data_IF_778013570620
#
_entry.id   IF_778013570620
#
_cell.length_a   1.000
_cell.length_b   1.000
_cell.length_c   1.000
_cell.angle_alpha   90.00
_cell.angle_beta   90.00
_cell.angle_gamma   90.00
#
_symmetry.space_group_name_H-M   'P 1'
#
loop_
_entity.id
_entity.type
_entity.pdbx_description
1 polymer ?
#
# COMPACT_ATOMS: atom_id res chain seq x y z
N UNK A 1 5.09 3.86 -15.17
CA UNK A 1 4.84 3.66 -13.28
C UNK A 1 4.23 5.38 -13.20
N UNK A 2 2.83 5.79 -13.46
CA UNK A 2 3.13 6.95 -12.62
C UNK A 2 1.89 6.96 -11.52
N UNK A 3 2.72 7.87 -10.47
CA UNK A 3 2.47 8.17 -9.30
C UNK A 3 2.23 9.41 -8.75
N UNK A 4 0.91 9.89 -9.21
CA UNK A 4 0.37 11.62 -9.17
C UNK A 4 -0.28 11.53 -7.71
N UNK A 5 -0.01 13.03 -7.19
CA UNK A 5 -0.26 12.67 -6.29
C UNK A 5 -1.19 14.18 -6.13
N UNK A 6 -2.69 14.27 -6.00
CA UNK A 6 -3.31 15.63 -5.88
C UNK A 6 -3.37 16.57 -4.72
N UNK A 7 -3.14 17.32 -4.47
CA UNK A 7 -3.68 18.67 -3.75
C UNK A 7 -5.04 18.25 -3.09
N UNK A 8 -5.11 17.96 -1.56
CA UNK A 8 -6.39 18.30 -0.79
C UNK A 8 -6.38 19.50 -0.36
N UNK A 9 -8.03 20.07 0.45
CA UNK A 9 -7.80 21.18 1.71
C UNK A 9 -7.78 20.46 2.54
N UNK A 10 -7.24 19.30 3.11
CA UNK A 10 -6.37 19.13 4.52
C UNK A 10 -5.40 18.22 3.99
N UNK A 11 -4.23 18.23 5.38
CA UNK A 11 -2.97 17.42 5.18
C UNK A 11 -3.19 15.63 4.51
N UNK A 12 -4.35 15.01 3.88
CA UNK A 12 -4.71 13.94 3.34
C UNK A 12 -4.17 14.36 1.90
N UNK A 13 -2.89 13.11 1.73
CA UNK A 13 -3.13 12.90 0.02
C UNK A 13 -3.91 12.16 -1.14
N UNK A 14 -4.21 12.62 -2.28
CA UNK A 14 -4.66 11.49 -2.77
C UNK A 14 -3.62 11.02 -3.86
N UNK A 15 -3.70 9.41 -4.03
CA UNK A 15 -2.96 9.23 -5.02
C UNK A 15 -3.34 8.49 -6.19
N UNK A 16 -3.00 8.87 -7.46
CA UNK A 16 -3.39 7.63 -8.46
C UNK A 16 -2.34 6.92 -8.97
N UNK A 17 -2.91 5.83 -9.08
CA UNK A 17 -1.63 4.43 -9.83
C UNK A 17 -2.76 4.24 -11.34
N UNK A 18 -1.04 4.22 -12.28
CA UNK A 18 -2.32 3.59 -13.29
C UNK A 18 -0.80 2.20 -13.99
N UNK A 19 -1.67 1.34 -13.89
CA UNK A 19 -1.06 0.21 -15.26
C UNK A 19 -1.83 -0.29 -16.13
N UNK A 20 -1.08 -1.56 -16.70
CA UNK A 20 -2.12 -1.56 -18.02
C UNK A 20 -1.61 -3.10 -18.67
N UNK A 21 -1.43 -3.65 -19.77
CA UNK A 21 -1.00 -4.78 -20.61
C UNK A 21 0.25 -4.68 -19.89
N UNK A 22 1.10 -3.75 -20.15
CA UNK A 22 2.44 -3.66 -20.01
C UNK A 22 2.81 -4.70 -18.54
N UNK A 23 1.95 -4.72 -17.41
CA UNK A 23 2.63 -4.71 -16.40
C UNK A 23 1.58 -6.81 -16.56
N UNK A 24 1.16 -6.95 -17.11
CA UNK A 24 -0.22 -8.36 -17.42
C UNK A 24 -0.98 -8.53 -16.56
N UNK A 25 -1.47 -7.39 -16.21
CA UNK A 25 -2.59 -6.85 -15.12
C UNK A 25 -3.71 -6.95 -16.06
N UNK A 26 -4.09 -6.43 -17.21
CA UNK A 26 -4.91 -6.34 -18.37
C UNK A 26 -5.21 -6.80 -19.45
N UNK A 27 -6.33 -6.80 -20.03
CA UNK A 27 -5.64 -7.17 -21.52
C UNK A 27 -5.32 -6.09 -22.73
N UNK A 28 -5.43 -6.16 -23.91
CA UNK A 28 -4.53 -5.29 -24.62
C UNK A 28 -5.21 -4.42 -24.86
N UNK A 29 -5.19 -2.88 -24.55
CA UNK A 29 -5.89 -1.80 -24.99
C UNK A 29 -6.40 -1.65 -23.71
N UNK A 30 -6.22 -2.15 -22.66
CA UNK A 30 -7.03 -1.89 -21.58
C UNK A 30 -6.16 -1.30 -20.47
N UNK A 31 -6.66 -0.34 -19.75
CA UNK A 31 -6.03 -0.05 -18.71
C UNK A 31 -6.74 0.09 -16.82
N UNK A 32 -5.94 -0.16 -15.98
CA UNK A 32 -6.51 -0.17 -14.75
C UNK A 32 -5.74 0.63 -13.46
N UNK A 33 -6.80 1.86 -13.17
CA UNK A 33 -6.10 2.96 -12.53
C UNK A 33 -7.27 3.06 -10.74
N UNK A 34 -6.08 2.81 -10.07
CA UNK A 34 -6.63 3.42 -8.84
C UNK A 34 -6.72 4.43 -8.12
N UNK A 35 -7.55 5.42 -7.35
CA UNK A 35 -7.37 6.56 -6.92
C UNK A 35 -7.67 5.96 -5.26
N UNK A 36 -6.60 6.48 -4.73
CA UNK A 36 -6.75 6.08 -3.04
C UNK A 36 -6.38 7.49 -2.41
N UNK A 37 -7.34 7.41 -1.36
CA UNK A 37 -6.98 8.53 -0.29
C UNK A 37 -7.53 7.99 0.89
N UNK A 38 -7.10 8.96 2.16
CA UNK A 38 -8.24 8.49 3.38
C UNK A 38 -9.40 9.06 3.26
N UNK A 39 -10.53 8.28 4.03
CA UNK A 39 -11.44 8.84 4.16
C UNK A 39 -12.05 9.90 5.01
N UNK A 40 -12.48 11.26 4.49
CA UNK A 40 -12.32 12.11 5.69
C UNK A 40 -14.14 12.12 5.82
N UNK A 41 -14.67 11.43 4.72
CA UNK A 41 -16.45 11.83 4.71
C UNK A 41 -16.73 10.09 4.75
N UNK A 42 -18.40 10.32 4.94
CA UNK A 42 -19.38 8.91 4.39
C UNK A 42 -19.70 9.19 2.41
N UNK A 43 -18.84 9.95 2.31
CA UNK A 43 -19.29 10.09 0.68
C UNK A 43 -17.90 9.93 0.38
N UNK A 44 -17.41 8.51 -0.29
CA UNK A 44 -16.32 8.06 -0.90
C UNK A 44 -16.00 8.35 -2.35
N UNK A 45 -17.09 8.77 -3.12
CA UNK A 45 -17.46 9.39 -4.47
C UNK A 45 -17.24 11.07 -4.67
N UNK A 46 -17.39 11.38 -3.32
CA UNK A 46 -17.06 13.11 -3.92
C UNK A 46 -15.75 13.63 -3.63
N UNK A 47 -15.18 12.43 -2.74
CA UNK A 47 -13.65 12.69 -2.50
C UNK A 47 -12.64 12.32 -3.57
N UNK A 48 -13.39 11.22 -4.44
CA UNK A 48 -12.05 10.49 -5.35
C UNK A 48 -12.49 11.30 -6.72
N UNK A 49 -13.70 12.23 -6.88
CA UNK A 49 -14.36 12.93 -7.85
C UNK A 49 -12.83 13.59 -8.37
N UNK A 50 -12.29 14.42 -7.94
CA UNK A 50 -11.20 15.31 -8.54
C UNK A 50 -10.29 14.28 -9.23
N UNK A 51 -9.84 13.06 -8.64
CA UNK A 51 -8.54 12.07 -8.93
C UNK A 51 -9.58 11.00 -10.67
N UNK A 52 -10.59 10.99 -10.24
CA UNK A 52 -11.57 10.14 -11.33
C UNK A 52 -11.75 11.30 -13.03
N UNK A 53 -11.78 12.08 -12.40
CA UNK A 53 -11.80 13.26 -13.32
C UNK A 53 -10.42 13.67 -14.20
N UNK A 54 -9.48 13.36 -13.73
CA UNK A 54 -8.12 13.05 -14.27
C UNK A 54 -8.34 11.74 -15.13
N UNK A 55 -8.40 11.32 -15.11
CA UNK A 55 -8.57 9.71 -15.95
C UNK A 55 -9.78 9.83 -17.45
N UNK A 56 -10.21 10.59 -17.01
CA UNK A 56 -11.01 10.94 -18.20
C UNK A 56 -12.16 9.90 -18.62
N UNK A 57 -12.47 9.51 -19.21
CA UNK A 57 -13.56 8.24 -19.89
C UNK A 57 -13.06 7.35 -19.30
N UNK A 58 -13.91 6.68 -18.58
CA UNK A 58 -13.92 5.14 -17.66
C UNK A 58 -15.06 4.45 -18.76
N UNK A 59 -15.02 3.36 -18.89
CA UNK A 59 -15.53 1.97 -18.54
C UNK A 59 -16.60 1.65 -17.81
N UNK A 60 -15.61 1.56 -16.68
CA UNK A 60 -16.45 0.92 -15.21
C UNK A 60 -15.42 1.81 -14.14
N UNK A 61 -16.32 1.61 -13.02
CA UNK A 61 -15.88 2.38 -11.67
C UNK A 61 -16.27 1.39 -10.54
N UNK A 62 -15.54 0.51 -9.70
CA UNK A 62 -15.08 0.37 -8.45
C UNK A 62 -15.34 1.29 -7.19
N UNK A 63 -15.99 1.08 -6.14
CA UNK A 63 -15.77 1.70 -4.84
C UNK A 63 -16.04 0.80 -3.97
N UNK A 64 -14.78 0.78 -3.11
CA UNK A 64 -14.55 0.25 -1.96
C UNK A 64 -14.02 0.99 -0.72
N UNK A 65 -14.26 0.82 0.49
CA UNK A 65 -13.57 1.35 1.44
C UNK A 65 -13.52 0.44 2.52
N UNK A 66 -12.06 0.69 3.25
CA UNK A 66 -11.97 -0.36 4.09
C UNK A 66 -11.22 0.41 5.39
N UNK A 67 -11.82 -0.25 6.73
CA UNK A 67 -11.15 0.20 8.11
C UNK A 67 -9.48 -0.01 8.17
N UNK A 68 -8.88 0.99 8.72
CA UNK A 68 -7.50 0.58 9.03
C UNK A 68 -7.56 0.10 10.64
N UNK A 69 -6.67 -1.21 10.62
CA UNK A 69 -6.65 -1.33 12.00
C UNK A 69 -4.87 -1.25 12.20
N UNK A 70 -4.44 -1.22 13.87
CA UNK A 70 -3.31 -1.29 14.14
C UNK A 70 -3.06 -2.28 15.38
N UNK A 71 -1.79 -2.52 15.68
CA UNK A 71 -1.77 -3.72 17.17
C UNK A 71 -1.91 -2.54 17.94
N UNK A 72 -2.62 -2.56 19.28
CA UNK A 72 -2.74 -2.70 20.55
C UNK A 72 -2.23 -3.29 21.87
N UNK A 73 -1.83 -4.50 21.14
CA UNK A 73 -1.43 -5.15 22.11
C UNK A 73 0.07 -5.02 22.52
N UNK A 74 0.85 -5.19 23.71
CA UNK A 74 2.23 -5.53 24.15
C UNK A 74 2.81 -6.95 24.01
N UNK A 75 3.64 -6.96 22.47
CA UNK A 75 4.19 -8.10 21.94
C UNK A 75 5.38 -8.94 22.90
N UNK A 76 5.84 -8.03 23.95
CA UNK A 76 6.38 -8.95 25.26
C UNK A 76 5.99 -9.69 26.04
N UNK A 77 4.62 -9.14 26.17
CA UNK A 77 3.93 -10.29 27.38
C UNK A 77 3.07 -11.26 26.67
N UNK A 78 2.68 -11.10 25.21
CA UNK A 78 1.46 -12.26 24.59
C UNK A 78 2.39 -12.88 23.34
N UNK A 79 3.75 -12.62 23.57
CA UNK A 79 4.65 -12.86 21.74
C UNK A 79 3.46 -13.10 20.66
N UNK A 80 2.49 -11.87 20.35
CA UNK A 80 1.92 -11.82 19.61
C UNK A 80 2.43 -10.58 18.77
N UNK A 81 2.93 -10.65 17.32
CA UNK A 81 3.35 -9.95 16.53
C UNK A 81 2.39 -9.90 15.16
N UNK A 82 1.59 -8.25 15.24
CA UNK A 82 0.49 -8.16 14.22
C UNK A 82 0.60 -7.02 13.19
N UNK A 83 0.76 -7.18 12.09
CA UNK A 83 1.11 -6.34 11.34
C UNK A 83 -0.14 -5.03 11.42
N UNK A 84 0.16 -4.19 10.71
CA UNK A 84 -0.50 -3.07 10.69
C UNK A 84 -1.29 -3.06 9.22
N UNK A 85 -2.75 -2.04 9.12
CA UNK A 85 -3.06 -2.48 7.74
C UNK A 85 -2.87 -1.41 6.93
N UNK A 86 -2.61 -1.73 5.05
CA UNK A 86 -2.08 -1.02 4.47
C UNK A 86 -2.62 0.60 4.36
N UNK A 87 -1.94 1.40 4.18
CA UNK A 87 -2.48 2.22 4.04
C UNK A 87 -3.31 3.24 2.57
N UNK A 88 -3.51 4.29 2.40
CA UNK A 88 -3.70 5.08 1.01
C UNK A 88 -2.68 5.13 0.14
N UNK A 89 -1.63 4.82 0.74
CA UNK A 89 0.16 5.06 -0.31
C UNK A 89 0.20 4.13 -1.32
N UNK A 90 0.61 4.54 -2.44
CA UNK A 90 1.01 3.99 -3.45
C UNK A 90 1.90 2.48 -3.72
N UNK A 91 2.98 3.29 -2.74
CA UNK A 91 4.81 2.94 -2.80
C UNK A 91 4.23 1.91 -1.57
N UNK A 92 5.17 1.47 -1.24
CA UNK A 92 5.78 0.55 -0.24
C UNK A 92 6.31 0.92 1.28
N UNK A 93 6.51 2.19 1.11
CA UNK A 93 7.68 2.47 2.11
C UNK A 93 6.87 2.34 3.71
N UNK A 94 5.94 2.77 3.92
CA UNK A 94 5.24 2.69 5.15
C UNK A 94 5.06 1.01 5.94
N UNK A 95 4.50 0.31 4.54
CA UNK A 95 4.58 -1.41 4.87
C UNK A 95 5.69 -1.99 5.16
N UNK A 96 7.03 -1.45 4.12
CA UNK A 96 8.73 -1.96 4.51
C UNK A 96 9.22 -1.58 5.69
N UNK A 97 8.48 0.29 6.38
CA UNK A 97 9.45 0.00 7.81
C UNK A 97 8.27 -0.90 8.77
N UNK A 98 7.14 -1.34 8.94
CA UNK A 98 6.44 -1.98 9.61
C UNK A 98 6.83 -3.57 9.40
N UNK A 99 7.23 -3.75 8.12
CA UNK A 99 8.14 -5.55 8.71
C UNK A 99 9.00 -5.22 9.13
N UNK A 100 9.78 -4.11 8.71
CA UNK A 100 11.13 -4.31 9.48
C UNK A 100 10.99 -4.09 11.12
N UNK A 101 10.21 -3.17 11.45
CA UNK A 101 9.69 -2.86 12.80
C UNK A 101 9.42 -4.50 13.39
N UNK A 102 8.71 -5.03 12.59
CA UNK A 102 7.81 -6.49 13.17
C UNK A 102 9.07 -7.46 13.23
N UNK A 103 10.07 -7.78 12.20
CA UNK A 103 11.84 -8.58 11.84
C UNK A 103 12.09 -8.03 13.32
N UNK A 104 12.41 -6.34 14.03
CA UNK A 104 13.24 -6.17 15.14
C UNK A 104 12.64 -7.18 16.22
N UNK A 105 11.61 -6.98 16.55
CA UNK A 105 10.48 -7.14 17.55
C UNK A 105 10.31 -9.14 17.73
N UNK A 106 10.41 -9.41 16.91
CA UNK A 106 10.54 -11.03 16.76
C UNK A 106 11.55 -11.61 17.05
N UNK A 107 13.03 -10.83 16.09
CA UNK A 107 14.21 -11.39 16.08
C UNK A 107 14.96 -10.33 17.36
N UNK A 108 14.59 -9.74 17.67
CA UNK A 108 15.53 -8.98 18.60
C UNK A 108 17.21 -8.45 18.04
N UNK A 109 16.63 -8.26 16.68
CA UNK A 109 17.86 -7.96 15.95
C UNK A 109 17.82 -6.88 14.84
N UNK A 110 18.60 -6.03 14.74
CA UNK A 110 18.60 -4.58 13.82
C UNK A 110 18.58 -5.55 12.19
N UNK A 111 17.86 -5.25 11.26
CA UNK A 111 18.25 -6.06 9.86
C UNK A 111 19.01 -5.56 9.00
N UNK A 112 20.35 -6.30 8.73
CA UNK A 112 21.15 -6.14 8.03
C UNK A 112 20.70 -6.29 7.12
N UNK A 113 20.92 -5.92 5.56
CA UNK A 113 20.87 -5.86 4.33
C UNK A 113 21.70 -6.16 3.31
N UNK A 114 23.09 -5.88 4.24
CA UNK A 114 24.88 -5.63 3.56
C UNK A 114 24.80 -7.43 3.45
N UNK A 115 24.31 -8.40 4.05
CA UNK A 115 24.70 -10.16 4.42
C UNK A 115 25.06 -10.66 3.01
N UNK A 116 25.93 -10.82 2.97
CA UNK A 116 26.10 -11.99 1.37
C UNK A 116 25.31 -13.25 1.12
N UNK A 117 24.27 -13.44 0.89
CA UNK A 117 23.21 -14.80 0.46
C UNK A 117 23.44 -15.33 -0.21
N UNK A 118 24.86 -15.51 -0.30
CA UNK A 118 25.30 -16.48 -1.11
C UNK A 118 25.72 -18.19 -0.83
N UNK A 119 26.04 -17.99 0.96
CA UNK A 119 26.00 -19.12 1.83
C UNK A 119 24.20 -19.48 1.82
N UNK A 120 23.24 -18.66 1.69
CA UNK A 120 21.72 -18.91 2.33
C UNK A 120 21.18 -19.48 1.50
N UNK A 121 21.31 -19.86 0.34
CA UNK A 121 21.27 -21.26 -0.92
C UNK A 121 22.15 -22.12 -1.04
N UNK A 122 22.52 -22.51 0.09
CA UNK A 122 23.39 -23.78 0.19
C UNK A 122 22.77 -24.73 1.19
N UNK A 123 22.18 -24.76 1.46
CA UNK A 123 20.89 -25.40 2.08
C UNK A 123 20.12 -26.30 1.17
N UNK A 124 21.02 -27.53 0.91
CA UNK A 124 20.45 -28.37 -0.16
C UNK A 124 19.49 -29.19 0.69
N UNK A 125 18.61 -29.54 -0.44
CA UNK A 125 17.32 -30.94 -0.67
C UNK A 125 18.44 -31.40 -1.93
#
# INVERSE_FOLDING_TARGET
MLDVQVPCLKPCYRYLFCCSYSHNVAPKGKYIAFVTTEAETDNPQEELKPGIDLLGPVDEIFFDSYDRYEPTNQHDDDSCFISTSYDATTHFETTVKDVIAMYGRITGKELDLSVDLSAASAAEE
#
